data_IF_751174310797
#
_entry.id   IF_751174310797
#
_cell.length_a   1.000
_cell.length_b   1.000
_cell.length_c   1.000
_cell.angle_alpha   90.00
_cell.angle_beta   90.00
_cell.angle_gamma   90.00
#
_symmetry.space_group_name_H-M   'P 1'
#
loop_
_entity.id
_entity.type
_entity.pdbx_description
1 polymer ?
#
# COMPACT_ATOMS: atom_id res chain seq x y z
N UNK A 1 10.12 39.01 26.70
CA UNK A 1 9.93 37.33 26.37
C UNK A 1 8.89 37.05 26.68
N UNK A 2 8.31 36.13 25.47
CA UNK A 2 7.33 35.39 25.60
C UNK A 2 7.22 34.54 26.97
N UNK A 3 6.98 34.05 27.54
CA UNK A 3 6.73 32.51 28.38
C UNK A 3 5.48 31.86 28.24
N UNK A 4 5.90 30.81 27.69
CA UNK A 4 4.44 29.84 27.37
C UNK A 4 4.90 28.41 28.36
N UNK A 5 3.78 28.19 28.53
CA UNK A 5 3.16 26.94 29.81
C UNK A 5 2.33 25.57 28.93
N UNK A 6 2.61 24.67 29.95
CA UNK A 6 1.99 23.46 28.83
C UNK A 6 0.28 23.58 29.34
N UNK A 7 -0.80 23.70 28.38
CA UNK A 7 -2.08 24.13 28.77
C UNK A 7 -2.86 22.20 29.25
N UNK A 8 -3.45 22.79 30.26
CA UNK A 8 -4.27 21.89 30.69
C UNK A 8 -5.76 22.07 31.10
N UNK A 9 -6.66 21.90 30.10
CA UNK A 9 -8.01 21.75 30.68
C UNK A 9 -8.64 21.13 31.77
N UNK A 10 -9.33 22.28 32.62
CA UNK A 10 -9.86 22.39 34.19
C UNK A 10 -10.30 21.28 34.16
N UNK A 11 -10.96 20.29 33.33
CA UNK A 11 -11.80 18.92 33.49
C UNK A 11 -11.26 18.15 32.57
N UNK A 12 -10.25 17.56 32.61
CA UNK A 12 -9.22 17.08 31.68
C UNK A 12 -8.37 16.04 32.67
N UNK A 13 -8.37 14.42 32.58
CA UNK A 13 -7.71 14.06 33.22
C UNK A 13 -6.93 13.51 31.83
N UNK A 14 -5.58 13.00 32.32
CA UNK A 14 -4.59 13.17 31.57
C UNK A 14 -4.40 11.43 31.16
N UNK A 15 -4.49 10.57 29.89
CA UNK A 15 -4.51 9.32 29.94
C UNK A 15 -3.20 8.96 29.32
N UNK A 16 -2.79 7.77 29.53
CA UNK A 16 -1.56 7.42 28.89
C UNK A 16 -2.09 5.94 28.90
N UNK A 17 -1.33 5.11 28.20
CA UNK A 17 -1.10 3.86 27.87
C UNK A 17 -0.88 2.97 29.12
N UNK A 18 -1.09 1.76 29.22
CA UNK A 18 -0.57 1.39 30.56
C UNK A 18 0.55 0.55 30.48
N UNK A 19 1.65 0.70 30.96
CA UNK A 19 2.80 -0.25 30.71
C UNK A 19 3.04 -1.85 30.99
N UNK A 20 2.20 -2.28 31.19
CA UNK A 20 1.64 -3.44 30.66
C UNK A 20 0.05 -3.66 30.26
N UNK A 21 0.17 -3.00 28.86
CA UNK A 21 -0.45 -3.23 27.76
C UNK A 21 -0.03 -4.27 26.63
N UNK A 22 -0.66 -4.47 25.55
CA UNK A 22 -0.26 -5.82 24.53
C UNK A 22 0.43 -4.62 23.21
N UNK A 23 1.37 -3.89 24.01
CA UNK A 23 1.91 -2.52 22.80
C UNK A 23 3.12 -3.26 22.37
N UNK A 24 3.75 -2.62 21.24
CA UNK A 24 5.41 -2.98 20.98
C UNK A 24 6.27 -2.35 21.70
N UNK A 25 7.03 -3.15 22.56
CA UNK A 25 8.18 -2.59 23.42
C UNK A 25 8.46 -0.87 23.45
N UNK A 26 9.25 -0.53 22.28
CA UNK A 26 9.45 0.18 21.79
C UNK A 26 8.09 1.17 21.92
N UNK A 27 7.28 1.27 21.62
CA UNK A 27 6.33 2.40 22.07
C UNK A 27 6.16 2.72 23.40
N UNK A 28 6.14 1.65 24.60
CA UNK A 28 5.89 1.14 26.22
C UNK A 28 7.44 2.27 26.40
N UNK A 29 8.81 1.52 25.73
CA UNK A 29 9.66 2.58 26.65
C UNK A 29 10.15 4.03 26.25
N UNK A 30 9.40 4.03 24.87
CA UNK A 30 9.17 5.40 24.18
C UNK A 30 8.54 6.57 24.87
N UNK A 31 7.10 6.24 25.58
CA UNK A 31 6.16 6.98 26.04
C UNK A 31 6.95 7.85 26.95
N UNK A 32 7.56 7.50 27.96
CA UNK A 32 7.83 8.78 29.16
C UNK A 32 8.27 9.58 28.20
N UNK A 33 9.50 9.17 27.99
CA UNK A 33 10.40 10.03 27.10
C UNK A 33 9.89 10.91 26.17
N UNK A 34 9.09 10.47 25.46
CA UNK A 34 8.17 11.29 24.49
C UNK A 34 7.17 12.63 25.54
N UNK A 35 6.36 11.81 26.53
CA UNK A 35 5.89 13.27 27.66
C UNK A 35 7.24 13.94 28.18
N UNK A 36 8.34 13.70 28.49
CA UNK A 36 8.96 14.74 29.14
C UNK A 36 9.56 15.58 28.08
N UNK A 37 9.97 15.27 27.27
CA UNK A 37 10.33 15.90 25.43
C UNK A 37 9.09 17.03 25.45
N UNK A 38 8.47 16.52 24.91
CA UNK A 38 7.13 17.23 25.13
C UNK A 38 6.33 18.69 26.13
N UNK A 39 7.01 18.35 27.46
CA UNK A 39 6.36 19.10 28.47
C UNK A 39 7.97 20.04 28.96
N UNK A 40 8.68 19.80 28.78
CA UNK A 40 10.35 20.67 28.83
C UNK A 40 9.78 21.40 26.96
N UNK A 41 9.54 20.92 25.95
CA UNK A 41 9.11 22.18 24.81
C UNK A 41 8.21 22.82 24.92
N UNK A 42 7.18 22.69 26.23
CA UNK A 42 6.10 23.48 26.27
C UNK A 42 6.41 24.53 27.32
N UNK A 43 7.04 24.22 28.09
CA UNK A 43 8.06 25.14 29.51
C UNK A 43 9.15 25.62 28.69
N UNK A 44 8.80 27.25 29.33
CA UNK A 44 9.72 28.16 28.64
C UNK A 44 10.81 28.42 29.84
N UNK A 45 11.22 27.50 30.60
CA UNK A 45 11.87 27.38 32.14
C UNK A 45 11.94 26.14 33.07
N UNK A 46 12.79 25.77 33.41
CA UNK A 46 12.83 24.82 34.46
C UNK A 46 11.53 25.28 35.46
N UNK A 47 10.96 26.28 36.14
CA UNK A 47 10.18 26.77 37.04
C UNK A 47 8.68 25.99 36.29
N UNK A 48 8.41 26.50 35.50
CA UNK A 48 6.88 26.16 34.61
C UNK A 48 7.42 24.64 34.45
N UNK A 49 8.44 23.84 34.24
CA UNK A 49 8.23 22.46 34.05
C UNK A 49 7.54 22.05 35.57
N UNK A 50 8.49 22.29 36.37
CA UNK A 50 8.56 21.57 37.84
C UNK A 50 7.09 21.92 38.00
N UNK A 51 6.44 23.30 37.87
CA UNK A 51 5.00 23.72 37.91
C UNK A 51 4.17 22.18 37.25
N UNK A 52 4.60 22.15 35.87
CA UNK A 52 3.21 21.37 35.75
C UNK A 52 3.85 20.05 35.77
N UNK A 53 5.02 19.38 35.92
CA UNK A 53 5.54 17.76 35.78
C UNK A 53 4.41 17.33 36.88
N UNK A 54 4.17 17.53 38.36
CA UNK A 54 3.47 16.91 39.16
C UNK A 54 2.18 16.01 38.19
N UNK A 55 1.28 16.90 37.65
CA UNK A 55 -0.02 15.73 36.58
C UNK A 55 0.42 15.17 35.75
N UNK A 56 1.63 15.01 34.94
CA UNK A 56 2.05 14.51 34.27
C UNK A 56 2.60 13.07 34.57
N UNK A 57 3.44 13.65 36.06
CA UNK A 57 4.11 12.18 36.71
C UNK A 57 2.91 11.35 37.51
N UNK A 58 2.01 11.84 37.94
CA UNK A 58 1.12 11.44 38.01
C UNK A 58 0.46 10.08 37.40
N UNK A 59 -0.13 10.85 36.35
CA UNK A 59 -0.53 9.73 35.40
C UNK A 59 0.36 8.99 34.56
N UNK A 60 1.51 9.37 34.51
CA UNK A 60 2.57 8.02 34.57
C UNK A 60 2.44 7.01 35.40
N UNK A 61 2.89 7.37 36.65
CA UNK A 61 2.71 6.29 37.73
C UNK A 61 1.51 5.61 37.58
N UNK A 62 -0.24 6.14 37.70
CA UNK A 62 -1.42 5.57 37.15
C UNK A 62 -0.87 4.73 35.92
N UNK A 63 -0.44 4.68 35.66
CA UNK A 63 -0.42 3.70 34.02
C UNK A 63 0.91 2.93 34.49
N UNK A 64 1.34 3.09 35.61
CA UNK A 64 2.38 1.45 36.28
C UNK A 64 3.80 2.17 35.32
N UNK A 65 4.29 3.24 34.72
CA UNK A 65 5.53 3.67 34.58
C UNK A 65 6.81 3.65 35.68
N UNK A 66 7.71 3.37 35.73
CA UNK A 66 8.61 3.72 36.84
C UNK A 66 9.35 4.93 36.50
N UNK A 67 9.12 5.86 35.34
CA UNK A 67 9.93 6.73 35.25
C UNK A 67 9.67 8.15 36.03
N UNK A 68 10.36 8.17 36.40
CA UNK A 68 10.90 10.18 36.64
C UNK A 68 11.10 11.07 35.59
N UNK A 69 10.24 12.42 35.62
CA UNK A 69 10.54 13.46 34.69
C UNK A 69 11.52 14.48 35.47
N UNK A 70 12.79 14.70 34.50
CA UNK A 70 13.12 15.65 34.80
C UNK A 70 13.48 16.91 33.65
N UNK A 71 13.47 17.84 33.97
CA UNK A 71 13.64 18.98 33.36
C UNK A 71 15.27 18.79 32.81
N UNK A 72 15.60 18.81 31.99
CA UNK A 72 17.20 18.39 31.05
C UNK A 72 17.09 19.55 29.93
N UNK A 73 18.29 20.88 30.27
CA UNK A 73 18.43 21.47 29.32
C UNK A 73 18.29 21.06 28.17
N UNK A 74 18.22 21.67 27.38
CA UNK A 74 18.22 21.46 25.53
C UNK A 74 19.83 21.52 25.03
N UNK A 75 20.78 20.64 25.30
CA UNK A 75 21.68 20.96 24.36
C UNK A 75 21.22 21.39 23.00
N UNK A 76 21.15 22.27 22.44
CA UNK A 76 21.04 23.03 21.49
C UNK A 76 21.95 22.26 20.48
N UNK A 77 21.90 20.76 20.27
CA UNK A 77 23.07 20.22 19.20
C UNK A 77 22.14 20.61 17.67
N UNK A 78 23.45 21.43 17.04
CA UNK A 78 22.36 21.58 15.71
C UNK A 78 21.99 20.12 15.34
N UNK A 79 21.08 20.01 14.45
CA UNK A 79 20.48 19.05 13.87
C UNK A 79 21.44 18.57 12.97
N UNK A 80 21.49 16.80 13.12
CA UNK A 80 22.21 16.40 12.17
C UNK A 80 22.18 16.69 10.94
N UNK A 81 23.09 17.47 9.84
CA UNK A 81 22.65 17.33 8.48
C UNK A 81 21.93 16.01 8.26
N UNK A 82 21.05 16.23 8.00
CA UNK A 82 20.49 14.79 6.91
C UNK A 82 20.89 14.49 5.26
N UNK A 83 21.94 14.04 5.68
CA UNK A 83 22.33 12.79 4.47
C UNK A 83 21.02 12.61 4.14
N UNK A 84 20.55 13.22 2.86
CA UNK A 84 19.01 12.70 2.09
C UNK A 84 19.65 11.16 1.20
N UNK A 85 19.94 10.54 1.98
CA UNK A 85 20.06 9.26 1.22
C UNK A 85 18.51 8.60 1.05
N UNK A 86 17.47 9.18 -0.26
CA UNK A 86 16.65 8.47 -0.52
C UNK A 86 16.90 7.23 -0.40
N UNK A 87 17.22 6.24 0.91
CA UNK A 87 16.80 4.89 0.73
C UNK A 87 15.04 4.32 0.35
N UNK A 88 14.94 3.63 -0.62
CA UNK A 88 13.70 3.21 -0.94
C UNK A 88 13.25 1.73 0.56
N UNK A 89 12.73 2.43 1.38
CA UNK A 89 12.79 1.34 2.41
C UNK A 89 11.26 0.85 2.34
N UNK A 90 11.03 -0.59 2.46
CA UNK A 90 10.12 -1.53 2.54
C UNK A 90 9.89 -2.15 3.92
N UNK A 91 8.58 -1.44 4.08
CA UNK A 91 8.01 -1.85 5.48
C UNK A 91 7.74 -2.87 6.16
N UNK A 92 7.47 -4.38 6.66
CA UNK A 92 7.31 -4.68 7.10
C UNK A 92 6.51 -4.75 8.29
N UNK A 93 5.23 -5.13 8.41
CA UNK A 93 4.31 -4.43 9.80
C UNK A 93 3.55 -5.37 10.31
N UNK A 94 3.56 -6.66 11.15
CA UNK A 94 2.92 -7.39 11.90
C UNK A 94 2.53 -6.79 12.90
N UNK A 95 1.74 -7.51 13.37
CA UNK A 95 0.89 -7.08 14.54
C UNK A 95 1.37 -7.61 15.39
N UNK A 96 1.71 -7.10 17.01
CA UNK A 96 2.50 -7.51 18.29
C UNK A 96 1.46 -8.10 19.03
N UNK A 97 1.93 -9.49 19.72
CA UNK A 97 1.67 -9.58 21.06
C UNK A 97 2.21 -10.22 21.61
N UNK A 98 2.54 -9.95 22.80
CA UNK A 98 3.38 -10.95 24.11
C UNK A 98 3.03 -11.91 24.24
N UNK A 99 1.81 -12.54 23.67
CA UNK A 99 1.51 -14.60 23.47
C UNK A 99 2.69 -14.85 22.93
N UNK A 100 3.38 -14.17 21.52
CA UNK A 100 4.10 -14.58 20.35
C UNK A 100 5.29 -14.31 21.31
N UNK A 101 5.68 -15.43 21.38
CA UNK A 101 7.31 -15.92 21.79
C UNK A 101 8.58 -15.76 20.55
N UNK A 102 8.03 -16.16 19.22
CA UNK A 102 8.82 -16.12 18.67
C UNK A 102 9.52 -14.65 18.07
N UNK A 103 10.17 -14.76 17.75
CA UNK A 103 11.03 -13.18 17.25
C UNK A 103 10.98 -13.28 16.04
N UNK A 104 9.25 -12.53 15.16
CA UNK A 104 8.97 -12.36 14.17
C UNK A 104 10.17 -11.44 12.83
N UNK A 105 10.67 -10.62 13.62
CA UNK A 105 11.47 -9.70 13.15
C UNK A 105 12.74 -10.97 12.76
N UNK A 106 13.07 -11.47 13.29
CA UNK A 106 14.12 -11.72 12.93
C UNK A 106 14.29 -13.50 11.95
N UNK A 107 13.26 -13.64 12.09
CA UNK A 107 12.70 -15.22 11.37
C UNK A 107 12.29 -14.48 9.59
N UNK A 108 11.66 -13.62 9.74
CA UNK A 108 11.21 -12.76 8.38
C UNK A 108 12.63 -12.75 8.00
N UNK A 109 13.31 -11.85 8.62
CA UNK A 109 14.86 -11.20 7.69
C UNK A 109 15.75 -12.52 7.16
N UNK A 110 15.67 -13.71 8.23
CA UNK A 110 16.36 -15.00 7.56
C UNK A 110 15.75 -15.37 6.56
N UNK A 111 14.15 -15.75 6.31
CA UNK A 111 13.48 -15.96 5.56
C UNK A 111 13.73 -15.19 4.00
N UNK A 112 13.82 -13.66 4.20
CA UNK A 112 14.30 -12.81 2.95
C UNK A 112 15.91 -13.61 2.62
N UNK A 113 16.95 -13.80 3.25
CA UNK A 113 18.47 -14.31 3.35
C UNK A 113 18.41 -15.37 2.24
N UNK A 114 17.57 -16.47 3.02
CA UNK A 114 17.39 -17.86 2.02
C UNK A 114 16.72 -17.93 0.94
N UNK A 115 15.81 -17.04 0.71
CA UNK A 115 14.84 -17.12 -0.49
C UNK A 115 15.56 -15.87 -1.59
N UNK A 116 15.90 -14.96 -1.41
CA UNK A 116 16.88 -13.79 -2.02
C UNK A 116 18.31 -14.01 -1.97
N UNK A 117 19.01 -14.98 -2.69
CA UNK A 117 20.78 -15.26 -2.89
C UNK A 117 21.44 -13.88 -3.54
N UNK A 118 22.19 -13.88 -3.59
CA UNK A 118 23.15 -12.75 -4.37
C UNK A 118 22.78 -12.92 -5.86
N UNK A 119 22.66 -14.25 -6.18
CA UNK A 119 22.13 -14.30 -7.70
C UNK A 119 20.53 -14.08 -7.92
N UNK A 120 19.65 -13.95 -7.27
CA UNK A 120 18.38 -14.01 -7.72
C UNK A 120 18.53 -12.66 -7.90
N UNK A 121 17.11 -12.14 -9.13
CA UNK A 121 16.76 -11.12 -10.04
C UNK A 121 16.68 -9.93 -8.87
N UNK A 122 15.68 -10.26 -7.50
CA UNK A 122 15.31 -9.32 -6.90
C UNK A 122 15.84 -8.96 -5.84
N UNK A 123 17.46 -9.78 -6.02
CA UNK A 123 18.32 -8.95 -4.11
C UNK A 123 18.34 -8.06 -4.22
N UNK A 124 18.21 -6.92 -5.05
CA UNK A 124 18.57 -5.64 -5.25
C UNK A 124 17.41 -4.88 -4.19
N UNK A 125 16.23 -5.69 -4.21
CA UNK A 125 15.13 -4.86 -3.87
C UNK A 125 14.64 -5.47 -2.34
N UNK A 126 14.90 -7.15 -2.13
CA UNK A 126 14.63 -7.72 -1.22
C UNK A 126 15.88 -8.25 -0.38
N UNK A 127 16.44 -7.21 0.69
CA UNK A 127 17.59 -7.57 1.17
C UNK A 127 17.59 -7.12 2.84
N UNK A 128 18.21 -6.97 3.78
CA UNK A 128 18.35 -6.06 4.83
C UNK A 128 18.40 -4.95 4.89
N UNK A 129 19.29 -4.29 4.19
CA UNK A 129 19.35 -2.62 3.34
C UNK A 129 17.99 -2.16 3.45
N UNK A 130 17.55 -2.82 2.50
CA UNK A 130 15.70 -2.25 1.84
C UNK A 130 14.74 -2.37 2.73
N UNK A 131 14.62 -3.92 3.58
CA UNK A 131 13.39 -4.41 3.94
C UNK A 131 13.38 -3.86 5.82
N UNK A 132 12.55 -3.50 6.53
CA UNK A 132 12.60 -3.24 7.62
C UNK A 132 11.44 -3.45 8.36
N UNK A 133 11.59 -4.08 9.44
CA UNK A 133 10.33 -4.65 10.05
C UNK A 133 10.28 -3.49 11.16
N UNK A 134 8.25 -3.37 11.31
CA UNK A 134 8.10 -2.60 12.34
C UNK A 134 6.79 -3.00 13.04
N UNK A 135 6.57 -3.14 14.05
CA UNK A 135 5.70 -4.01 14.84
C UNK A 135 4.28 -2.93 14.80
N UNK A 136 2.92 -3.31 14.48
CA UNK A 136 2.13 -2.52 14.62
C UNK A 136 0.89 -2.85 16.00
N UNK A 137 0.60 -2.33 16.49
CA UNK A 137 -0.82 -2.53 17.66
C UNK A 137 -1.67 -3.27 16.96
N UNK A 138 -2.21 -4.63 17.91
CA UNK A 138 -3.24 -5.37 17.64
C UNK A 138 -4.39 -4.25 17.02
N UNK A 139 -5.38 -4.78 16.47
CA UNK A 139 -6.57 -4.32 16.32
C UNK A 139 -7.40 -3.75 17.67
N UNK A 140 -8.16 -3.04 17.56
CA UNK A 140 -9.08 -2.15 18.96
C UNK A 140 -10.15 -3.52 18.66
N UNK A 141 -11.29 -3.93 19.66
CA UNK A 141 -12.28 -4.35 19.55
C UNK A 141 -13.12 -3.81 18.63
N UNK A 142 -13.62 -2.17 18.51
CA UNK A 142 -14.29 -1.56 17.53
C UNK A 142 -13.91 -1.72 16.35
N UNK A 143 -12.54 -1.71 15.76
CA UNK A 143 -12.16 -1.51 14.57
C UNK A 143 -11.91 -2.62 14.08
N UNK A 144 -12.59 -4.11 14.99
CA UNK A 144 -13.04 -5.21 14.59
C UNK A 144 -14.28 -5.80 14.10
N UNK A 145 -15.22 -5.26 15.34
CA UNK A 145 -16.33 -4.97 15.36
C UNK A 145 -17.24 -4.32 13.64
N UNK A 146 -15.96 -2.78 13.50
CA UNK A 146 -16.36 -2.01 12.50
C UNK A 146 -16.42 -2.70 11.37
N UNK A 147 -15.06 -3.44 11.31
CA UNK A 147 -14.94 -3.90 9.83
C UNK A 147 -15.73 -5.15 9.45
N UNK A 148 -16.37 -6.18 10.59
CA UNK A 148 -16.86 -7.11 10.15
C UNK A 148 -18.15 -6.69 9.94
N UNK A 149 -18.88 -5.21 11.10
CA UNK A 149 -20.21 -4.76 10.34
C UNK A 149 -20.27 -4.30 8.97
N UNK A 150 -19.37 -3.50 8.72
CA UNK A 150 -19.12 -2.93 7.12
C UNK A 150 -18.78 -4.69 5.76
N UNK A 151 -18.11 -5.55 6.40
CA UNK A 151 -18.36 -6.67 5.19
C UNK A 151 -19.64 -7.02 5.23
N UNK A 152 -20.64 -7.28 6.06
CA UNK A 152 -21.95 -7.91 6.23
C UNK A 152 -22.42 -6.95 5.60
N UNK A 153 -22.58 -5.62 5.65
CA UNK A 153 -23.26 -4.71 4.48
C UNK A 153 -23.05 -4.47 3.17
N UNK A 154 -21.41 -4.60 2.76
CA UNK A 154 -21.23 -5.01 1.55
C UNK A 154 -21.38 -6.19 0.93
N UNK A 155 -21.44 -7.50 1.51
CA UNK A 155 -22.10 -8.62 1.27
C UNK A 155 -23.44 -8.76 0.72
N UNK A 156 -24.34 -8.36 1.37
CA UNK A 156 -25.92 -8.13 1.26
C UNK A 156 -25.94 -6.82 0.21
N UNK A 157 -25.06 -5.55 -0.62
CA UNK A 157 -25.16 -5.31 -1.40
C UNK A 157 -24.55 -5.77 -2.34
N UNK A 158 -23.62 -6.88 -2.24
CA UNK A 158 -22.90 -7.16 -3.54
C UNK A 158 -23.86 -8.37 -4.53
N UNK A 159 -24.54 -8.94 -3.41
CA UNK A 159 -25.50 -10.22 -4.33
C UNK A 159 -26.37 -9.74 -5.06
N UNK A 160 -26.89 -8.05 -5.09
CA UNK A 160 -27.80 -7.62 -6.11
C UNK A 160 -27.32 -6.91 -7.13
N UNK A 161 -25.96 -6.70 -7.33
CA UNK A 161 -24.97 -5.86 -8.32
C UNK A 161 -24.91 -7.13 -9.48
N UNK A 162 -25.65 -6.31 -10.98
CA UNK A 162 -25.35 -7.09 -12.25
C UNK A 162 -24.31 -7.28 -12.32
N UNK A 163 -23.74 -8.80 -12.17
CA UNK A 163 -22.29 -9.00 -12.99
C UNK A 163 -21.62 -8.46 -14.39
N UNK A 164 -22.98 -8.62 -15.05
CA UNK A 164 -22.92 -8.23 -16.83
C UNK A 164 -24.52 -7.23 -17.35
N UNK A 165 -23.65 -6.78 -18.16
CA UNK A 165 -25.01 -5.55 -18.70
C UNK A 165 -24.56 -6.03 -20.70
N UNK A 166 -24.39 -7.19 -20.75
CA UNK A 166 -24.24 -7.09 -22.27
C UNK A 166 -25.98 -7.55 -22.88
N UNK A 167 -25.93 -6.96 -23.51
CA UNK A 167 -27.61 -7.31 -24.40
C UNK A 167 -27.83 -8.79 -24.20
N UNK A 168 -29.26 -8.96 -24.38
CA UNK A 168 -29.60 -10.68 -24.38
C UNK A 168 -29.14 -11.25 -25.27
N UNK A 169 -28.79 -12.68 -26.06
CA UNK A 169 -28.62 -13.12 -27.22
C UNK A 169 -26.98 -12.79 -27.51
N UNK A 170 -26.40 -12.36 -26.92
CA UNK A 170 -24.98 -11.79 -27.30
C UNK A 170 -24.24 -12.37 -26.37
N UNK A 171 -23.40 -13.72 -26.66
CA UNK A 171 -21.79 -13.43 -26.16
C UNK A 171 -21.21 -12.64 -25.02
N UNK A 172 -21.03 -12.72 -23.65
CA UNK A 172 -20.03 -11.47 -22.93
C UNK A 172 -18.98 -12.48 -22.89
N UNK A 173 -17.79 -11.38 -23.44
CA UNK A 173 -16.22 -11.65 -23.63
C UNK A 173 -15.56 -12.15 -22.16
N UNK A 174 -16.73 -11.65 -20.97
CA UNK A 174 -16.02 -12.44 -19.73
C UNK A 174 -16.62 -13.16 -19.19
N UNK A 175 -17.69 -13.76 -19.88
CA UNK A 175 -18.57 -15.07 -19.02
C UNK A 175 -19.58 -14.66 -18.24
N UNK A 176 -19.87 -13.15 -18.59
CA UNK A 176 -21.10 -12.53 -17.64
C UNK A 176 -20.14 -12.07 -16.34
N UNK A 177 -19.21 -11.37 -16.52
CA UNK A 177 -18.61 -10.81 -15.75
C UNK A 177 -18.03 -9.40 -15.93
N UNK A 178 -17.97 -8.88 -16.75
CA UNK A 178 -17.99 -7.40 -18.17
C UNK A 178 -18.05 -6.33 -17.07
N UNK A 179 -18.74 -6.51 -15.91
CA UNK A 179 -19.01 -5.03 -14.94
C UNK A 179 -18.28 -5.09 -13.95
N UNK A 180 -17.08 -6.23 -13.71
CA UNK A 180 -16.16 -6.25 -12.72
C UNK A 180 -15.19 -5.33 -12.73
N UNK A 181 -15.14 -4.62 -11.26
CA UNK A 181 -13.88 -3.37 -10.87
C UNK A 181 -12.95 -3.77 -10.38
N UNK A 182 -11.54 -3.19 -10.32
CA UNK A 182 -10.85 -3.41 -10.00
C UNK A 182 -9.86 -5.22 -10.42
N UNK A 183 -10.26 -5.43 -11.53
CA UNK A 183 -9.56 -6.03 -12.35
C UNK A 183 -8.64 -6.63 -12.63
N UNK A 184 -7.30 -7.60 -12.50
CA UNK A 184 -6.32 -8.08 -13.58
C UNK A 184 -7.01 -9.12 -14.66
N UNK A 185 -6.41 -8.98 -15.71
CA UNK A 185 -7.14 -9.93 -16.27
C UNK A 185 -6.19 -10.33 -17.65
N UNK A 186 -6.25 -11.11 -18.18
CA UNK A 186 -5.53 -11.97 -19.64
C UNK A 186 -6.32 -11.83 -20.87
N UNK A 187 -5.44 -11.60 -21.60
CA UNK A 187 -6.21 -12.04 -23.20
C UNK A 187 -5.29 -12.41 -23.70
N UNK A 188 -5.52 -14.08 -24.45
CA UNK A 188 -4.77 -14.79 -24.72
C UNK A 188 -5.46 -14.81 -26.47
N UNK A 189 -4.13 -14.41 -27.60
CA UNK A 189 -4.42 -13.91 -28.61
C UNK A 189 -4.25 -15.70 -29.85
N UNK A 190 -5.25 -15.91 -30.38
CA UNK A 190 -4.63 -17.11 -31.11
C UNK A 190 -4.87 -16.39 -32.63
N UNK A 191 -4.45 -17.32 -33.89
CA UNK A 191 -4.30 -16.66 -34.95
C UNK A 191 -4.03 -17.56 -36.17
N UNK A 192 -4.76 -17.23 -37.49
CA UNK A 192 -4.63 -18.74 -38.19
C UNK A 192 -3.29 -18.32 -39.27
N UNK A 193 -2.42 -17.36 -38.47
CA UNK A 193 -1.16 -17.51 -39.39
C UNK A 193 -0.13 -18.50 -39.22
N UNK A 194 0.63 -19.28 -40.24
CA UNK A 194 1.53 -20.55 -39.77
C UNK A 194 2.60 -20.13 -38.99
N UNK A 195 2.53 -20.83 -37.77
CA UNK A 195 3.58 -20.87 -37.08
C UNK A 195 3.16 -19.89 -35.71
N UNK A 196 2.22 -19.87 -35.82
CA UNK A 196 1.42 -18.79 -34.82
C UNK A 196 1.19 -19.39 -33.59
N UNK A 197 2.35 -19.44 -32.65
CA UNK A 197 1.63 -19.79 -31.31
C UNK A 197 0.73 -19.12 -30.86
N UNK A 198 0.39 -19.44 -29.25
CA UNK A 198 -0.70 -18.53 -28.27
C UNK A 198 0.14 -17.64 -27.93
N UNK A 199 0.00 -16.19 -27.93
CA UNK A 199 0.59 -15.05 -27.01
C UNK A 199 -0.76 -14.44 -25.87
N UNK A 200 -0.26 -14.33 -24.66
CA UNK A 200 -0.99 -13.43 -24.02
C UNK A 200 -0.18 -12.15 -23.42
N UNK A 201 -1.68 -11.35 -23.17
CA UNK A 201 -1.54 -10.26 -22.53
C UNK A 201 -2.05 -10.02 -21.13
N UNK A 202 -1.34 -9.50 -20.42
CA UNK A 202 -1.31 -9.20 -18.85
C UNK A 202 -2.55 -7.10 -18.72
N UNK A 203 -3.49 -7.21 -18.36
CA UNK A 203 -4.03 -6.29 -18.14
C UNK A 203 -4.56 -5.35 -16.78
N UNK A 204 -4.96 -4.50 -16.37
CA UNK A 204 -5.93 -4.13 -15.35
C UNK A 204 -6.49 -3.31 -15.58
N UNK A 205 -7.85 -3.20 -14.86
CA UNK A 205 -9.01 -1.94 -14.84
C UNK A 205 -9.20 -1.79 -13.59
N UNK A 206 -8.86 -0.82 -13.80
CA UNK A 206 -9.96 0.25 -11.78
C UNK A 206 -11.25 0.38 -12.24
N UNK A 207 -12.07 0.92 -13.34
CA UNK A 207 -13.14 0.85 -13.37
C UNK A 207 -13.85 -0.69 -13.87
N UNK A 208 -14.89 -0.44 -14.59
CA UNK A 208 -15.34 -1.56 -15.43
C UNK A 208 -14.60 -2.15 -16.23
N UNK A 209 -14.12 -3.47 -16.16
CA UNK A 209 -13.70 -4.43 -17.31
C UNK A 209 -14.38 -4.02 -18.92
N UNK A 210 -15.76 -3.80 -18.84
CA UNK A 210 -16.28 -3.03 -20.05
C UNK A 210 -15.82 -2.26 -20.82
N UNK A 211 -15.70 -0.66 -19.98
CA UNK A 211 -15.45 -0.02 -20.51
C UNK A 211 -13.55 -0.47 -20.86
N UNK A 212 -12.51 -1.26 -20.30
CA UNK A 212 -11.55 -1.33 -20.58
C UNK A 212 -11.39 -2.14 -22.05
N UNK A 213 -12.18 -3.35 -22.16
CA UNK A 213 -12.79 -4.08 -23.43
C UNK A 213 -13.11 -3.13 -24.59
N UNK A 214 -13.71 -1.95 -24.47
CA UNK A 214 -14.61 -0.92 -25.47
C UNK A 214 -13.17 -0.66 -26.03
N UNK A 215 -12.05 0.31 -25.21
CA UNK A 215 -10.86 0.86 -25.38
C UNK A 215 -10.14 -0.40 -26.11
N UNK A 216 -9.75 -1.73 -25.85
CA UNK A 216 -9.29 -2.39 -26.48
C UNK A 216 -9.62 -2.70 -28.49
N UNK A 217 -11.23 -2.54 -28.48
CA UNK A 217 -12.11 -2.69 -29.91
C UNK A 217 -11.46 -1.62 -30.68
N UNK A 218 -11.20 -0.54 -30.20
CA UNK A 218 -11.37 0.36 -30.70
C UNK A 218 -10.44 0.60 -31.34
N UNK A 219 -8.54 0.54 -30.57
CA UNK A 219 -7.46 0.20 -30.56
C UNK A 219 -7.06 -0.82 -31.91
N UNK A 220 -8.01 -1.66 -31.92
CA UNK A 220 -7.95 -3.12 -32.44
C UNK A 220 -8.54 -2.45 -34.10
N UNK A 221 -9.70 -1.69 -34.11
CA UNK A 221 -10.41 -1.53 -35.46
C UNK A 221 -9.10 0.28 -35.76
N UNK A 222 -8.84 0.92 -34.99
CA UNK A 222 -7.84 2.01 -35.48
C UNK A 222 -6.77 2.11 -35.04
N UNK A 223 -5.48 1.93 -36.05
CA UNK A 223 -3.89 1.92 -35.62
C UNK A 223 -3.41 2.87 -34.96
N UNK A 224 -4.26 4.07 -35.18
CA UNK A 224 -3.84 5.32 -34.35
C UNK A 224 -4.02 5.47 -32.96
N UNK A 225 -4.61 4.37 -32.48
CA UNK A 225 -5.12 4.03 -30.95
C UNK A 225 -4.34 2.72 -30.57
N UNK A 226 -2.92 1.87 -31.66
CA UNK A 226 -2.56 0.57 -30.90
C UNK A 226 -1.78 1.16 -30.22
N UNK A 227 -1.69 2.08 -28.47
CA UNK A 227 -0.91 1.87 -27.76
C UNK A 227 -0.47 0.85 -27.00
N UNK A 228 -1.04 -0.16 -26.87
CA UNK A 228 -0.82 -1.07 -26.18
C UNK A 228 -0.20 -2.67 -26.63
N UNK A 229 0.41 -3.10 -25.70
CA UNK A 229 1.34 -4.42 -26.69
C UNK A 229 0.46 -5.41 -27.36
N UNK A 230 -0.89 -5.75 -26.93
CA UNK A 230 -1.57 -6.38 -27.24
C UNK A 230 -2.26 -5.94 -28.95
N UNK A 231 -2.52 -4.51 -28.69
CA UNK A 231 -3.12 -3.96 -30.07
C UNK A 231 -2.06 -3.67 -30.97
N UNK A 232 -0.86 -3.53 -30.88
CA UNK A 232 0.68 -3.53 -31.58
C UNK A 232 0.59 -5.13 -32.26
N UNK A 233 0.26 -6.59 -31.74
CA UNK A 233 0.38 -7.62 -31.39
C UNK A 233 -0.80 -7.98 -32.92
N UNK A 234 -1.93 -7.27 -32.42
CA UNK A 234 -3.20 -7.66 -33.27
C UNK A 234 -2.72 -6.91 -34.68
N UNK A 235 -2.11 -5.82 -34.58
CA UNK A 235 -1.66 -4.92 -36.21
C UNK A 235 -0.72 -5.80 -36.90
N UNK A 236 -0.05 -6.34 -36.09
CA UNK A 236 1.13 -7.35 -36.71
C UNK A 236 0.39 -8.30 -37.29
N UNK A 237 -0.28 -9.20 -36.88
CA UNK A 237 -1.62 -10.35 -37.40
C UNK A 237 -1.86 -9.54 -38.45
N UNK A 238 -2.69 -8.66 -38.36
CA UNK A 238 -3.36 -7.89 -39.68
C UNK A 238 -2.47 -7.35 -41.22
N UNK A 239 -1.60 -7.14 -40.73
CA UNK A 239 -0.21 -6.16 -41.73
C UNK A 239 0.27 -8.17 -42.62
N UNK A 240 0.27 -9.27 -41.84
CA UNK A 240 0.97 -10.58 -42.49
C UNK A 240 -0.71 -10.74 -43.38
N UNK A 241 -2.00 -10.35 -43.14
CA UNK A 241 -2.80 -10.67 -43.41
C UNK A 241 -3.82 -11.98 -42.91
N UNK A 242 -3.60 -11.91 -41.76
CA UNK A 242 -3.85 -13.12 -40.99
C UNK A 242 -5.15 -12.46 -39.89
N UNK A 243 -6.12 -13.76 -39.39
CA UNK A 243 -7.06 -13.35 -38.67
C UNK A 243 -6.52 -13.53 -37.02
N UNK A 244 -7.32 -13.30 -36.21
CA UNK A 244 -7.23 -13.15 -35.32
C UNK A 244 -8.35 -13.49 -34.09
N UNK A 245 -8.58 -14.38 -33.03
CA UNK A 245 -9.16 -15.04 -31.69
C UNK A 245 -9.08 -14.21 -30.06
N UNK A 246 -9.71 -13.88 -29.55
CA UNK A 246 -9.42 -13.21 -28.00
C UNK A 246 -10.35 -13.78 -27.37
N UNK A 247 -9.42 -14.57 -26.38
CA UNK A 247 -10.35 -15.10 -25.26
C UNK A 247 -9.40 -14.44 -24.02
N UNK A 248 -10.64 -14.36 -22.97
CA UNK A 248 -10.63 -13.01 -22.24
C UNK A 248 -10.78 -13.85 -20.89
N UNK A 249 -9.93 -13.56 -19.72
CA UNK A 249 -10.67 -13.98 -18.44
C UNK A 249 -10.03 -13.47 -17.50
N UNK A 250 -10.40 -13.24 -16.28
CA UNK A 250 -10.34 -12.71 -15.12
C UNK A 250 -9.17 -13.33 -13.95
N UNK A 251 -7.90 -13.28 -14.13
CA UNK A 251 -6.53 -13.12 -12.72
C UNK A 251 -7.12 -13.37 -11.76
N UNK A 252 -7.52 -12.07 -11.05
CA UNK A 252 -7.90 -11.90 -10.03
C UNK A 252 -8.17 -9.99 -9.23
N UNK A 253 -8.93 -9.77 -8.39
CA UNK A 253 -8.98 -8.59 -8.19
C UNK A 253 -8.01 -7.92 -6.79
N UNK A 254 -7.89 -7.04 -7.29
CA UNK A 254 -7.11 -5.99 -5.85
C UNK A 254 -7.51 -4.68 -5.58
N UNK A 255 -7.43 -4.13 -5.08
CA UNK A 255 -7.90 -2.69 -4.99
C UNK A 255 -7.14 -1.85 -5.78
N UNK A 256 -7.53 -0.39 -6.20
CA UNK A 256 -6.71 0.78 -6.78
C UNK A 256 -6.37 1.35 -6.22
N UNK A 257 -5.26 2.51 -6.36
CA UNK A 257 -4.90 3.76 -5.91
C UNK A 257 -5.80 3.91 -4.79
N UNK A 258 -5.53 3.98 -3.48
CA UNK A 258 -6.00 4.43 -2.51
C UNK A 258 -5.16 5.99 -1.66
N UNK A 259 -5.57 6.98 -1.71
CA UNK A 259 -5.27 8.55 -1.53
C UNK A 259 -4.46 8.60 -0.24
N UNK A 260 -5.96 7.58 0.92
CA UNK A 260 -5.12 7.93 1.94
C UNK A 260 -3.51 7.15 2.62
N UNK A 261 -3.68 5.67 1.71
CA UNK A 261 -3.01 5.52 1.91
C UNK A 261 -1.30 5.01 1.05
N UNK A 262 -1.66 5.72 0.22
CA UNK A 262 -0.66 6.26 -1.24
C UNK A 262 -0.37 4.65 -1.69
N UNK A 263 -1.14 3.77 -1.81
CA UNK A 263 -0.68 2.40 -2.27
C UNK A 263 -1.96 1.76 -3.35
N UNK A 264 -1.31 0.97 -4.07
CA UNK A 264 -2.10 0.38 -5.44
C UNK A 264 -1.75 -0.41 -5.46
N UNK A 265 -2.74 -1.70 -4.85
CA UNK A 265 -2.61 -2.66 -5.03
C UNK A 265 -2.80 -3.08 -6.54
N UNK A 266 -3.70 -2.93 -7.07
CA UNK A 266 -3.78 -3.53 -8.55
C UNK A 266 -2.84 -3.50 -9.04
N UNK A 267 -2.03 -2.71 -9.35
CA UNK A 267 -0.55 -2.49 -10.13
C UNK A 267 0.45 -3.02 -9.77
N UNK A 268 0.21 -3.25 -7.81
CA UNK A 268 1.70 -4.50 -7.08
C UNK A 268 1.53 -5.53 -7.90
N UNK A 269 -0.09 -6.36 -8.19
CA UNK A 269 -0.34 -7.82 -8.69
C UNK A 269 -0.31 -7.86 -9.87
N UNK A 270 -0.16 -7.07 -10.98
CA UNK A 270 0.38 -7.39 -12.08
C UNK A 270 1.44 -6.70 -12.41
N UNK A 271 2.37 -6.69 -11.79
CA UNK A 271 3.62 -6.25 -11.42
C UNK A 271 4.20 -7.57 -11.18
N UNK A 272 3.88 -8.93 -10.02
CA UNK A 272 4.06 -9.19 -9.63
C UNK A 272 3.92 -10.43 -10.68
N UNK A 273 2.75 -10.59 -11.38
CA UNK A 273 2.25 -11.80 -11.80
C UNK A 273 2.86 -11.92 -13.26
N UNK A 274 3.33 -10.45 -13.73
CA UNK A 274 4.42 -10.27 -15.37
C UNK A 274 5.52 -11.20 -14.48
N UNK A 275 6.28 -10.64 -13.92
CA UNK A 275 7.42 -11.26 -13.39
C UNK A 275 7.98 -12.25 -12.61
N UNK A 276 6.30 -12.96 -12.14
CA UNK A 276 6.29 -14.60 -12.01
C UNK A 276 6.10 -15.63 -12.56
N UNK A 277 5.50 -15.21 -13.75
CA UNK A 277 5.15 -15.82 -14.97
C UNK A 277 6.28 -16.70 -15.97
N UNK A 278 5.78 -18.42 -15.90
CA UNK A 278 6.48 -19.09 -16.45
C UNK A 278 7.11 -19.09 -18.07
N UNK A 279 5.72 -18.06 -18.72
CA UNK A 279 5.75 -17.98 -20.35
C UNK A 279 6.25 -16.64 -20.73
N UNK A 280 6.40 -16.76 -22.16
CA UNK A 280 6.55 -15.29 -22.34
C UNK A 280 5.39 -14.64 -22.66
N UNK A 281 4.97 -13.36 -22.24
CA UNK A 281 4.08 -12.13 -22.13
C UNK A 281 4.10 -11.14 -23.23
N UNK A 282 3.07 -11.03 -24.11
CA UNK A 282 3.35 -9.10 -24.37
C UNK A 282 3.83 -8.08 -23.89
N UNK A 283 3.64 -8.05 -22.71
CA UNK A 283 3.67 -7.01 -21.52
C UNK A 283 5.54 -6.85 -21.83
N UNK A 284 5.82 -5.80 -22.59
CA UNK A 284 7.31 -5.44 -22.42
C UNK A 284 7.53 -4.74 -21.06
N UNK A 285 7.29 -4.32 -20.02
CA UNK A 285 7.64 -3.77 -18.70
C UNK A 285 7.15 -4.43 -18.17
N UNK A 286 8.69 -5.42 -17.67
CA UNK A 286 8.58 -6.34 -16.33
C UNK A 286 9.51 -5.85 -14.97
N UNK A 287 9.37 -4.29 -14.51
CA UNK A 287 9.71 -3.59 -13.44
C UNK A 287 8.81 -3.79 -12.79
N UNK A 288 9.26 -4.40 -11.52
CA UNK A 288 8.69 -4.55 -10.05
C UNK A 288 8.38 -3.10 -9.47
N UNK A 289 9.00 -2.49 -9.42
CA UNK A 289 9.11 -1.08 -8.92
C UNK A 289 8.98 0.02 -9.77
N UNK A 290 7.49 0.07 -9.89
CA UNK A 290 7.37 1.18 -11.22
C UNK A 290 6.31 2.47 -10.47
N UNK A 291 5.80 3.36 -11.25
CA UNK A 291 5.10 4.53 -11.15
C UNK A 291 3.52 3.98 -11.35
N UNK A 292 2.79 4.10 -10.03
CA UNK A 292 1.07 3.58 -10.57
C UNK A 292 0.76 4.36 -11.48
N UNK A 293 -0.09 4.04 -12.12
CA UNK A 293 -1.24 4.09 -13.69
C UNK A 293 -2.08 4.82 -12.55
N UNK A 294 -2.80 4.75 -11.36
CA UNK A 294 -3.75 4.93 -10.85
C UNK A 294 -4.10 6.44 -10.18
N UNK A 295 -2.47 6.61 -9.79
CA UNK A 295 -2.07 8.03 -8.64
C UNK A 295 -3.31 9.22 -9.48
N UNK A 296 -2.79 9.77 -10.55
CA UNK A 296 -3.06 11.12 -10.93
C UNK A 296 -4.52 11.26 -10.64
N UNK A 297 -5.22 9.97 -10.99
CA UNK A 297 -6.88 9.99 -11.03
C UNK A 297 -7.19 10.62 -9.51
N UNK A 298 -6.53 10.62 -8.18
CA UNK A 298 -7.30 10.85 -6.81
C UNK A 298 -6.53 12.61 -6.52
N UNK A 299 -5.67 13.25 -8.05
CA UNK A 299 -5.28 14.18 -7.33
C UNK A 299 -6.12 15.29 -7.73
N UNK A 300 -6.54 15.93 -6.54
CA UNK A 300 -7.36 17.29 -6.60
C UNK A 300 -7.19 18.79 -7.18
N UNK A 301 -5.45 18.14 -7.33
CA UNK A 301 -5.07 19.81 -7.92
C UNK A 301 -3.72 19.11 -8.32
N UNK A 302 -3.71 19.45 -9.88
CA UNK A 302 -2.48 19.67 -10.76
C UNK A 302 -1.44 20.69 -10.09
N UNK A 303 -0.39 19.90 -9.26
CA UNK A 303 1.07 21.15 -9.22
C UNK A 303 1.21 21.58 -10.39
N UNK A 304 0.77 23.18 -10.69
CA UNK A 304 1.80 23.46 -11.46
C UNK A 304 3.11 23.37 -11.76
N UNK A 305 3.47 22.77 -12.62
CA UNK A 305 5.21 22.86 -12.54
C UNK A 305 5.67 24.48 -12.66
N UNK A 306 6.26 24.74 -12.15
CA UNK A 306 6.72 26.25 -12.08
C UNK A 306 8.15 25.69 -12.91
N UNK A 307 7.97 26.10 -13.66
CA UNK A 307 9.37 26.27 -14.85
C UNK A 307 9.79 27.22 -14.31
N UNK A 308 11.22 27.26 -13.47
CA UNK A 308 12.50 27.85 -13.46
C UNK A 308 13.37 27.28 -14.46
#
# INVERSE_FOLDING_TARGET
MMVHKPFKKPNDEILYINANSNHPPNIIKQLPISVEDRLRKLSSNKRIFDEAAPDYQRALDNCGFSYKLEYKKSDVKTPPQKRSRQRKIIWFNPPFSKSVSTNVAKEFLNLVDKHFKDNHKFKKIFNRNTLKVSYSCMRSMKSIVSAHNRKILTEESAENERKCSCPEGTSCPLDGHCLSKNTMYSGKITSDLPNYGTNEYVGISAPEWKLRYGNHRISFNERRYAKCEIAKEIWRIKDQGGTFDISWSILGHAPAYNPSSKKCNLCLIEALYINEHAGELLNTRKELVKKCRHQNRYALVQEEKQND
#
